data_IF_131460446378
#
_entry.id   IF_131460446378
#
_cell.length_a   1.000
_cell.length_b   1.000
_cell.length_c   1.000
_cell.angle_alpha   90.00
_cell.angle_beta   90.00
_cell.angle_gamma   90.00
#
_symmetry.space_group_name_H-M   'P 1'
#
loop_
_entity.id
_entity.type
_entity.pdbx_description
1 polymer ?
#
# COMPACT_ATOMS: atom_id res chain seq x y z
N UNK A 1 27.53 -2.89 3.97
CA UNK A 1 26.70 -2.73 5.10
C UNK A 1 24.87 -2.42 4.92
N UNK A 2 24.25 -3.65 4.76
CA UNK A 2 23.21 -2.99 3.78
C UNK A 2 22.25 -3.19 4.94
N UNK A 3 21.45 -2.32 5.57
CA UNK A 3 20.56 -2.03 6.44
C UNK A 3 19.10 -3.10 5.30
N UNK A 4 18.81 -4.32 6.20
CA UNK A 4 17.73 -5.02 6.18
C UNK A 4 16.55 -3.90 5.03
N UNK A 5 15.74 -4.12 4.04
CA UNK A 5 15.07 -3.26 3.40
C UNK A 5 13.33 -3.15 4.61
N UNK A 6 13.33 -2.17 5.74
CA UNK A 6 12.58 -1.97 6.77
C UNK A 6 11.04 -1.42 4.99
N UNK A 7 9.89 -2.27 5.83
CA UNK A 7 8.82 -1.44 5.19
C UNK A 7 7.55 -0.80 6.01
N UNK A 8 6.96 -0.45 6.02
CA UNK A 8 6.42 0.39 6.14
C UNK A 8 4.68 0.08 5.82
N UNK A 9 3.44 0.09 6.89
CA UNK A 9 1.86 0.30 6.17
C UNK A 9 1.27 1.40 6.14
N UNK A 10 0.72 1.99 5.82
CA UNK A 10 -0.35 3.28 5.52
C UNK A 10 -1.88 2.16 5.21
N UNK A 11 -2.28 2.66 6.45
CA UNK A 11 -3.81 2.15 6.42
C UNK A 11 -4.51 3.21 6.47
N UNK A 12 -5.96 2.45 5.59
CA UNK A 12 -6.60 3.83 5.02
C UNK A 12 -8.04 3.25 5.22
N UNK A 13 -8.76 4.42 6.40
CA UNK A 13 -10.04 3.26 6.60
C UNK A 13 -11.36 4.73 6.54
N UNK A 14 -12.47 4.04 5.93
CA UNK A 14 -13.34 4.87 6.00
C UNK A 14 -14.17 4.92 4.89
N UNK A 15 -15.90 5.83 4.66
CA UNK A 15 -16.24 4.95 3.62
C UNK A 15 -16.18 5.34 2.17
N UNK A 16 -15.44 6.56 1.93
CA UNK A 16 -14.78 7.17 0.83
C UNK A 16 -13.30 6.75 0.38
N UNK A 17 -12.78 5.93 1.44
CA UNK A 17 -11.52 5.04 1.21
C UNK A 17 -11.52 4.37 0.08
N UNK A 18 -12.52 3.62 -0.77
CA UNK A 18 -12.21 3.23 -2.06
C UNK A 18 -12.43 4.15 -2.90
N UNK A 19 -13.07 5.18 -3.46
CA UNK A 19 -12.99 6.17 -3.94
C UNK A 19 -11.54 7.11 -4.29
N UNK A 20 -11.59 7.21 -2.91
CA UNK A 20 -9.98 7.81 -2.59
C UNK A 20 -9.03 7.41 -3.10
N UNK A 21 -8.69 5.95 -2.89
CA UNK A 21 -7.45 5.02 -3.06
C UNK A 21 -7.68 5.21 -5.12
N UNK A 22 -9.09 4.57 -5.32
CA UNK A 22 -8.66 4.31 -6.51
C UNK A 22 -8.64 5.57 -7.26
N UNK A 23 -8.60 7.03 -7.10
CA UNK A 23 -8.21 8.13 -7.52
C UNK A 23 -6.70 8.64 -7.10
N UNK A 24 -6.63 8.03 -6.79
CA UNK A 24 -4.92 8.22 -5.98
C UNK A 24 -3.79 7.47 -6.31
N UNK A 25 -4.29 5.80 -6.93
CA UNK A 25 -3.70 4.62 -7.27
C UNK A 25 -3.74 4.29 -8.75
N UNK A 26 -2.73 3.91 -9.39
CA UNK A 26 -2.92 3.39 -11.05
C UNK A 26 -3.40 2.04 -11.06
N UNK A 27 -4.08 1.51 -9.90
CA UNK A 27 -4.41 0.07 -10.11
C UNK A 27 -6.01 0.07 -9.60
N UNK A 28 -6.58 -0.91 -10.24
CA UNK A 28 -8.15 -1.17 -9.81
C UNK A 28 -8.47 -1.71 -8.44
N UNK A 29 -8.43 -0.65 -7.70
CA UNK A 29 -8.81 -0.88 -6.05
C UNK A 29 -10.21 -1.41 -5.54
N UNK A 30 -11.35 -1.53 -6.80
CA UNK A 30 -12.27 -1.81 -6.62
C UNK A 30 -12.68 -3.40 -7.09
N UNK A 31 -11.69 -3.98 -7.34
CA UNK A 31 -11.77 -5.45 -8.00
C UNK A 31 -10.88 -6.12 -6.54
N UNK A 32 -10.83 -5.63 -5.41
CA UNK A 32 -9.69 -6.23 -4.18
C UNK A 32 -10.99 -6.89 -3.31
N UNK A 33 -10.82 -7.97 -3.24
CA UNK A 33 -11.88 -8.91 -2.14
C UNK A 33 -11.21 -8.37 -0.80
N UNK A 34 -12.29 -8.65 -0.13
CA UNK A 34 -11.59 -8.70 1.83
C UNK A 34 -10.74 -10.39 1.97
N UNK A 35 -9.58 -9.39 2.13
CA UNK A 35 -8.52 -10.45 2.39
C UNK A 35 -7.36 -10.50 1.22
N UNK A 36 -7.76 -10.60 0.65
CA UNK A 36 -6.58 -10.37 -0.96
C UNK A 36 -6.03 -9.48 -0.71
N UNK A 37 -4.75 -9.55 -1.27
CA UNK A 37 -4.00 -8.51 -1.73
C UNK A 37 -3.44 -8.23 -3.31
N UNK A 38 -3.11 -7.21 -3.46
CA UNK A 38 -2.92 -6.74 -5.23
C UNK A 38 -1.42 -5.95 -5.20
N UNK A 39 -0.93 -6.53 -6.09
CA UNK A 39 0.55 -5.32 -6.61
C UNK A 39 -0.11 -4.15 -6.76
N UNK A 40 0.33 -2.88 -6.70
CA UNK A 40 0.30 -1.81 -6.92
C UNK A 40 1.05 -0.48 -7.25
N UNK A 41 1.03 0.42 -7.79
CA UNK A 41 2.28 1.46 -7.72
C UNK A 41 1.28 2.90 -7.42
N UNK A 42 2.20 3.92 -7.02
CA UNK A 42 1.90 5.39 -6.62
C UNK A 42 2.70 5.72 -8.05
N UNK A 43 1.76 6.79 -8.63
CA UNK A 43 2.36 7.08 -9.68
C UNK A 43 2.41 8.79 -9.63
N UNK A 44 3.46 9.50 -10.40
CA UNK A 44 3.25 10.83 -9.65
C UNK A 44 2.66 11.94 -11.40
N UNK A 45 1.68 13.06 -10.98
CA UNK A 45 1.31 13.54 -11.99
C UNK A 45 2.22 13.49 -13.77
N UNK A 46 3.02 13.18 -13.33
CA UNK A 46 4.13 12.84 -14.59
C UNK A 46 4.13 11.56 -15.31
N UNK A 47 3.63 10.82 -14.83
CA UNK A 47 3.66 9.12 -15.21
C UNK A 47 4.65 8.30 -14.51
N UNK A 48 5.87 8.63 -14.07
CA UNK A 48 6.65 8.40 -13.22
C UNK A 48 6.07 7.70 -11.60
N UNK A 49 6.77 6.18 -11.84
CA UNK A 49 6.33 5.75 -10.25
C UNK A 49 7.19 6.15 -8.95
N UNK A 50 6.21 6.62 -8.46
CA UNK A 50 6.99 7.37 -7.04
C UNK A 50 7.01 5.82 -5.66
N UNK A 51 6.22 5.09 -6.34
CA UNK A 51 6.38 4.07 -5.30
C UNK A 51 6.28 2.78 -5.79
N UNK A 52 6.29 1.38 -5.65
CA UNK A 52 5.67 0.20 -5.74
C UNK A 52 4.81 -0.14 -3.99
N UNK A 53 3.93 -0.90 -4.28
CA UNK A 53 3.24 -1.21 -3.18
C UNK A 53 2.47 -2.67 -2.81
N UNK A 54 1.75 -3.04 -2.39
CA UNK A 54 1.17 -4.19 -2.04
C UNK A 54 -0.07 -3.38 -1.54
N UNK A 55 -1.41 -3.13 -2.02
CA UNK A 55 -2.87 -3.20 -1.23
C UNK A 55 -3.53 -4.32 -0.97
N UNK A 56 -3.87 -4.38 0.35
CA UNK A 56 -4.90 -5.25 1.07
C UNK A 56 -5.91 -4.66 1.16
N UNK A 57 -7.00 -5.30 1.53
CA UNK A 57 -8.84 -5.08 1.61
C UNK A 57 -9.01 -5.95 3.53
N UNK A 58 -8.29 -5.45 4.36
CA UNK A 58 -8.14 -6.02 5.58
C UNK A 58 -9.62 -6.40 5.97
N UNK A 59 -10.58 -5.23 5.59
CA UNK A 59 -11.99 -5.50 5.73
C UNK A 59 -12.75 -4.16 5.30
N UNK A 60 -14.63 -4.50 5.35
CA UNK A 60 -15.05 -3.19 5.02
C UNK A 60 -14.64 -1.92 5.43
N UNK A 61 -14.39 -1.40 4.39
CA UNK A 61 -14.36 0.36 4.17
C UNK A 61 -12.68 0.26 5.02
N UNK A 62 -11.67 -1.07 4.99
CA UNK A 62 -10.40 -0.99 5.35
C UNK A 62 -9.30 -0.97 4.22
N UNK A 63 -8.60 -0.34 4.14
CA UNK A 63 -7.45 -0.26 3.27
C UNK A 63 -5.99 -0.33 3.70
N UNK A 64 -5.16 -0.99 3.33
CA UNK A 64 -3.91 -1.06 3.54
C UNK A 64 -2.36 -0.93 2.63
N UNK A 65 -2.16 -0.21 2.64
CA UNK A 65 -0.76 -0.42 1.74
C UNK A 65 0.18 -0.71 2.10
N UNK A 66 1.35 -1.58 1.78
CA UNK A 66 2.33 -2.09 2.41
C UNK A 66 3.26 -1.64 1.23
N UNK A 67 4.37 -0.82 1.90
CA UNK A 67 5.68 -0.36 0.92
C UNK A 67 6.96 0.02 1.30
N UNK A 68 8.03 0.16 0.58
CA UNK A 68 9.31 0.24 1.52
C UNK A 68 9.14 1.78 2.21
N UNK A 69 10.03 1.51 3.17
CA UNK A 69 9.77 2.60 4.80
C UNK A 69 10.29 3.80 4.00
N UNK A 70 11.54 3.91 3.35
CA UNK A 70 12.11 5.27 2.67
C UNK A 70 11.08 6.43 1.95
N UNK A 71 9.88 5.58 1.13
CA UNK A 71 9.08 5.74 0.29
C UNK A 71 8.25 6.13 1.46
N UNK A 72 7.51 5.80 2.24
CA UNK A 72 6.58 5.80 3.04
C UNK A 72 5.91 6.94 3.29
N UNK A 73 6.96 8.03 4.25
CA UNK A 73 6.55 9.07 4.58
C UNK A 73 6.25 10.07 3.81
N UNK A 74 6.72 10.03 2.27
CA UNK A 74 6.48 10.57 1.42
C UNK A 74 5.12 10.51 0.23
N UNK A 75 5.08 9.20 0.34
CA UNK A 75 3.42 9.16 0.15
C UNK A 75 2.30 9.23 0.97
N UNK A 76 2.49 8.97 2.41
CA UNK A 76 1.86 9.37 3.20
C UNK A 76 1.31 11.07 3.03
N UNK A 77 2.35 11.48 3.27
CA UNK A 77 2.50 13.18 3.41
C UNK A 77 1.08 13.59 1.66
N UNK A 78 1.56 13.01 0.48
CA UNK A 78 0.80 12.92 -0.30
C UNK A 78 -0.32 12.63 -0.20
N UNK A 79 -0.81 11.28 -0.01
CA UNK A 79 -2.10 11.45 0.41
C UNK A 79 -2.49 11.76 1.15
N UNK A 80 -2.16 12.05 2.13
CA UNK A 80 -3.31 13.43 3.03
C UNK A 80 -3.27 14.72 2.60
N UNK A 81 -2.42 15.32 1.62
CA UNK A 81 -2.53 16.37 1.04
C UNK A 81 -3.69 16.51 0.12
N UNK A 82 -4.15 15.55 -0.76
CA UNK A 82 -4.91 15.07 -1.07
C UNK A 82 -6.97 14.09 -0.87
N UNK A 83 -6.22 14.47 0.09
CA UNK A 83 -7.42 14.21 1.51
C UNK A 83 -9.01 14.97 1.34
N UNK A 84 -8.79 15.97 0.10
CA UNK A 84 -9.49 17.21 0.56
C UNK A 84 -11.43 16.35 0.20
N UNK A 85 -12.36 16.74 1.72
CA UNK A 85 -13.43 16.23 1.61
C UNK A 85 -13.64 14.76 1.74
N UNK A 86 -12.59 13.81 1.39
CA UNK A 86 -12.79 12.67 1.48
C UNK A 86 -12.69 11.89 2.91
N UNK A 87 -13.89 11.49 3.23
CA UNK A 87 -14.39 10.24 4.39
C UNK A 87 -13.52 9.75 4.67
N UNK A 88 -12.08 9.31 5.11
CA UNK A 88 -11.69 8.86 5.67
C UNK A 88 -10.15 9.10 6.67
N UNK A 89 -9.48 8.43 6.90
CA UNK A 89 -8.64 8.47 8.06
C UNK A 89 -7.53 7.56 7.84
N UNK A 90 -6.04 8.21 7.67
CA UNK A 90 -4.82 7.90 7.27
C UNK A 90 -3.88 7.90 8.03
N UNK A 91 -3.72 6.83 8.44
CA UNK A 91 -2.35 6.59 9.51
C UNK A 91 -1.22 5.38 8.97
N UNK A 92 -0.13 5.42 9.69
CA UNK A 92 1.59 4.91 8.63
C UNK A 92 2.30 4.87 9.89
N UNK A 93 2.51 3.49 9.68
CA UNK A 93 3.84 2.59 10.93
C UNK A 93 4.84 2.09 10.12
N UNK A 94 5.80 1.69 10.87
CA UNK A 94 6.55 1.58 9.92
C UNK A 94 6.42 -0.33 10.81
N UNK A 95 6.60 -1.26 9.67
CA UNK A 95 6.81 -2.68 10.33
C UNK A 95 7.61 -3.04 9.76
N UNK A 96 8.20 -3.29 11.42
CA UNK A 96 9.73 -4.20 11.13
C UNK A 96 9.63 -5.77 10.99
N UNK A 97 9.80 -5.82 9.82
CA UNK A 97 9.70 -7.22 9.15
C UNK A 97 10.82 -8.09 9.90
N UNK A 98 10.49 -8.83 10.80
CA UNK A 98 10.81 -9.91 11.98
C UNK A 98 10.71 -11.37 10.94
N UNK A 99 12.07 -11.65 10.66
CA UNK A 99 12.06 -12.52 9.65
C UNK A 99 11.42 -14.15 9.44
N UNK A 100 10.48 -14.28 10.51
CA UNK A 100 10.03 -15.11 10.54
C UNK A 100 8.13 -14.55 10.25
N UNK A 101 7.62 -14.19 9.83
CA UNK A 101 6.31 -14.10 9.47
C UNK A 101 5.66 -14.04 7.93
N UNK A 102 5.31 -15.28 8.04
CA UNK A 102 5.45 -15.30 6.33
C UNK A 102 4.58 -14.06 5.63
N UNK A 103 4.74 -13.56 4.52
CA UNK A 103 4.20 -13.01 3.50
C UNK A 103 3.23 -12.98 3.61
N UNK A 104 2.07 -12.56 3.68
CA UNK A 104 0.29 -13.40 3.48
C UNK A 104 0.16 -13.77 2.68
N UNK A 105 -0.08 -15.05 2.79
CA UNK A 105 -0.79 -16.27 2.03
C UNK A 105 -1.61 -15.27 1.16
N UNK A 106 -1.13 -15.50 -0.29
CA UNK A 106 -2.04 -15.33 -1.40
C UNK A 106 -1.27 -15.73 -2.52
N UNK A 107 -0.69 -16.84 -2.84
CA UNK A 107 -0.08 -16.97 -4.31
C UNK A 107 0.30 -16.56 -5.39
N UNK A 108 0.93 -15.05 -5.04
CA UNK A 108 1.78 -14.45 -5.38
C UNK A 108 3.66 -15.53 -5.47
N UNK A 109 3.63 -16.50 -6.15
CA UNK A 109 4.39 -17.60 -6.24
C UNK A 109 5.88 -16.22 -6.50
N UNK A 110 6.90 -15.95 -5.49
CA UNK A 110 8.26 -15.33 -5.79
C UNK A 110 8.97 -16.25 -6.77
N UNK A 111 8.48 -16.52 -7.73
CA UNK A 111 9.44 -16.81 -8.97
C UNK A 111 10.29 -15.91 -9.30
N UNK A 112 11.60 -15.35 -8.49
CA UNK A 112 12.70 -15.08 -8.94
C UNK A 112 13.44 -15.00 -8.23
N UNK A 113 14.03 -15.90 -7.55
CA UNK A 113 15.13 -16.27 -7.37
C UNK A 113 15.81 -17.74 -7.60
N UNK A 114 16.46 -18.03 -9.10
CA UNK A 114 17.01 -18.90 -9.70
C UNK A 114 17.55 -18.49 -10.93
N UNK A 115 18.55 -17.56 -10.66
CA UNK A 115 19.83 -18.15 -11.60
C UNK A 115 21.03 -17.31 -10.33
#
# INVERSE_FOLDING_TARGET
MTTPPSFAEIDVQGPDAETFLQGQLANDVSGIEQGQWRYGCYCVPDGRVQALLMIARPGVQQWRLLLPADVAAAVTLRLQRYKLRARCTISSHEVVADHGDPAPDNRARYLLCSI
#
